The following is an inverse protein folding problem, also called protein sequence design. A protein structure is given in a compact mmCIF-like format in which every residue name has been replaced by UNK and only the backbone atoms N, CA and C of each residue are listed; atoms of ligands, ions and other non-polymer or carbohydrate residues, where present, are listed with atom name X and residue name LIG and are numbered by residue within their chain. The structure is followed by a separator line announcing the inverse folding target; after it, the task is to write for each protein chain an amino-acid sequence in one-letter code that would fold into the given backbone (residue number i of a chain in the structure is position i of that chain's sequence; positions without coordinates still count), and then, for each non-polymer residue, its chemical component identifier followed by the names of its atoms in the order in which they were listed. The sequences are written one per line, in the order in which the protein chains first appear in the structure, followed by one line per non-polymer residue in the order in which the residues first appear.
data_IF_251225215922
#
_entry.id   IF_251225215922
#
_cell.length_a   1.000
_cell.length_b   1.000
_cell.length_c   1.000
_cell.angle_alpha   90.00
_cell.angle_beta   90.00
_cell.angle_gamma   90.00
#
_symmetry.space_group_name_H-M   'P 1'
#
loop_
_entity.id
_entity.type
_entity.pdbx_description
1 polymer ?
#
# COMPACT_ATOMS: atom_id res chain seq x y z
N UNK A 1 -2.09 4.94 -2.63
CA UNK A 1 -1.86 3.71 -3.21
C UNK A 1 -2.30 3.05 -4.48
N UNK A 2 -0.80 2.62 -5.65
CA UNK A 2 -0.94 2.43 -7.05
C UNK A 2 0.11 1.49 -7.14
N UNK A 3 -0.59 0.54 -8.04
CA UNK A 3 0.51 -0.17 -8.66
C UNK A 3 1.41 0.78 -9.62
N UNK A 4 2.60 0.53 -9.59
CA UNK A 4 3.69 1.36 -10.63
C UNK A 4 3.16 1.10 -11.87
N UNK A 5 3.02 1.97 -12.97
CA UNK A 5 2.39 1.84 -14.28
C UNK A 5 3.63 0.47 -14.92
N UNK A 6 4.71 0.46 -14.93
CA UNK A 6 5.52 -0.18 -15.53
C UNK A 6 5.14 -1.68 -15.24
N UNK A 7 4.51 -2.03 -14.17
CA UNK A 7 3.74 -3.34 -13.80
C UNK A 7 2.23 -3.89 -14.54
N UNK A 8 2.10 -2.93 -14.94
CA UNK A 8 0.47 -3.36 -15.86
C UNK A 8 0.33 -3.37 -16.50
N UNK A 9 0.33 -4.07 -17.68
CA UNK A 9 0.68 -5.19 -18.59
C UNK A 9 0.92 -4.65 -19.84
N UNK A 10 -0.22 -3.60 -20.36
CA UNK A 10 0.42 -2.34 -21.11
C UNK A 10 1.36 -1.62 -21.27
N UNK A 11 1.68 -1.68 -20.02
CA UNK A 11 2.80 -0.65 -20.41
C UNK A 11 4.40 -1.88 -20.44
N UNK A 12 4.00 -2.97 -19.70
CA UNK A 12 4.88 -4.26 -19.88
C UNK A 12 5.21 -4.37 -21.01
N UNK A 13 4.13 -4.29 -22.57
CA UNK A 13 4.42 -4.59 -23.37
C UNK A 13 4.75 -3.74 -24.68
N UNK A 14 4.80 -2.29 -23.58
CA UNK A 14 5.46 -1.09 -24.39
C UNK A 14 6.92 -0.95 -24.28
N UNK A 15 7.77 -1.82 -23.60
CA UNK A 15 8.94 -1.74 -23.46
C UNK A 15 8.81 -1.27 -21.75
N UNK A 16 8.47 -0.87 -20.54
CA UNK A 16 9.00 -0.56 -19.74
C UNK A 16 9.21 -1.55 -19.16
N UNK A 17 10.19 -1.18 -17.81
CA UNK A 17 10.70 -2.17 -16.95
C UNK A 17 10.61 -1.42 -15.70
N UNK A 18 10.33 -2.29 -14.41
CA UNK A 18 9.83 -1.72 -13.55
C UNK A 18 11.20 -1.28 -12.42
N UNK A 19 12.40 -2.27 -13.04
CA UNK A 19 13.69 -2.13 -12.48
C UNK A 19 14.17 -0.70 -12.88
N UNK A 20 14.00 -0.03 -14.23
CA UNK A 20 14.16 1.86 -14.02
C UNK A 20 13.48 2.57 -13.01
N UNK A 21 12.16 2.16 -12.41
CA UNK A 21 11.63 2.80 -11.11
C UNK A 21 12.23 2.11 -10.02
N UNK A 22 12.94 2.03 -9.61
CA UNK A 22 13.21 1.45 -8.17
C UNK A 22 12.36 1.93 -6.92
N UNK A 23 12.17 3.47 -7.03
CA UNK A 23 11.54 3.93 -6.12
C UNK A 23 10.40 3.85 -5.99
N UNK A 24 9.46 3.65 -7.33
CA UNK A 24 8.61 3.63 -7.81
C UNK A 24 7.57 2.62 -6.84
N UNK A 25 8.82 1.12 -7.49
CA UNK A 25 8.51 0.12 -6.90
C UNK A 25 8.75 -0.36 -5.67
N UNK A 26 9.28 0.29 -4.63
CA UNK A 26 9.59 0.26 -3.24
C UNK A 26 8.65 0.93 -2.36
N UNK A 27 8.41 2.44 -3.05
CA UNK A 27 7.31 2.67 -2.44
C UNK A 27 5.64 1.92 -2.32
N UNK A 28 5.18 1.62 -3.91
CA UNK A 28 4.36 1.05 -3.77
C UNK A 28 4.27 -1.01 -2.94
N UNK A 29 5.54 -1.50 -2.56
CA UNK A 29 5.71 -2.59 -1.71
C UNK A 29 5.74 -2.56 -0.11
N UNK A 30 5.75 -1.04 0.12
CA UNK A 30 5.66 -0.86 1.34
C UNK A 30 4.03 0.00 2.33
N UNK A 31 3.84 0.29 0.90
CA UNK A 31 2.51 1.26 1.05
C UNK A 31 1.07 0.29 1.46
N UNK A 32 0.26 0.29 2.14
CA UNK A 32 -0.78 -0.10 2.95
C UNK A 32 -2.35 1.29 2.48
N UNK A 33 -3.35 1.26 2.41
CA UNK A 33 -4.17 2.09 2.52
C UNK A 33 -5.14 1.70 3.76
N UNK A 34 -5.82 2.58 4.27
CA UNK A 34 -6.40 2.63 5.94
C UNK A 34 -7.44 3.01 5.43
N UNK A 35 -8.76 2.58 5.89
CA UNK A 35 -9.77 3.44 5.70
C UNK A 35 -9.97 4.73 6.41
N UNK A 36 -10.45 5.66 5.19
CA UNK A 36 -10.41 7.01 5.41
C UNK A 36 -11.80 7.45 5.01
N UNK A 37 -12.52 7.63 5.70
CA UNK A 37 -14.24 8.53 4.46
C UNK A 37 -14.92 9.39 5.59
N UNK A 38 -16.19 10.14 5.22
CA UNK A 38 -16.49 11.17 5.87
C UNK A 38 -16.91 10.77 7.11
N UNK A 39 -17.74 9.42 7.29
CA UNK A 39 -19.14 9.01 8.41
C UNK A 39 -18.38 7.82 9.18
N UNK A 40 -16.27 7.71 9.40
CA UNK A 40 -15.97 6.94 10.13
C UNK A 40 -15.94 7.30 11.26
N UNK A 41 -16.77 6.63 12.43
CA UNK A 41 -16.39 6.90 13.34
C UNK A 41 -15.28 6.40 14.48
N UNK A 42 -15.18 7.16 15.72
CA UNK A 42 -14.24 7.23 16.45
C UNK A 42 -13.93 5.83 17.09
N UNK A 43 -15.12 4.81 17.32
CA UNK A 43 -14.68 3.76 17.23
C UNK A 43 -14.54 2.73 16.16
N UNK A 44 -14.30 2.42 14.83
CA UNK A 44 -14.48 2.27 13.87
C UNK A 44 -12.43 3.00 13.46
N UNK A 45 -12.28 3.79 13.85
CA UNK A 45 -10.82 4.42 13.71
C UNK A 45 -10.08 3.62 15.02
N UNK A 46 -10.24 3.62 16.30
CA UNK A 46 -9.64 2.84 16.96
C UNK A 46 -8.99 2.03 16.70
N UNK A 47 -10.62 0.76 16.22
CA UNK A 47 -10.76 -0.62 15.61
C UNK A 47 -8.88 -0.80 14.47
N UNK A 48 -9.43 0.44 14.01
CA UNK A 48 -8.09 0.19 12.70
C UNK A 48 -6.81 0.51 13.18
N UNK A 49 -6.56 1.27 13.99
CA UNK A 49 -5.54 1.49 15.01
C UNK A 49 -4.64 0.38 16.02
N UNK A 50 -5.75 -0.28 16.25
CA UNK A 50 -5.87 -1.46 17.33
C UNK A 50 -4.95 -2.58 16.38
N UNK A 51 -5.88 -2.93 15.26
CA UNK A 51 -5.64 -3.84 14.17
C UNK A 51 -3.96 -3.72 13.36
N UNK A 52 -3.99 -2.40 13.35
CA UNK A 52 -2.56 -2.03 12.73
C UNK A 52 -1.43 -2.54 13.29
N UNK A 53 -1.39 -1.87 14.95
CA UNK A 53 -0.61 -1.78 16.08
C UNK A 53 -0.24 -3.20 16.28
N UNK A 54 -1.28 -4.30 16.34
CA UNK A 54 -1.41 -5.62 16.86
C UNK A 54 -0.71 -6.71 15.55
N UNK A 55 -0.92 -6.20 13.98
CA UNK A 55 0.15 -6.87 13.42
C UNK A 55 0.91 -6.38 13.14
N UNK A 56 1.54 -5.32 13.55
CA UNK A 56 3.12 -4.67 13.54
C UNK A 56 3.71 -5.76 14.72
N UNK A 57 3.19 -5.82 15.90
CA UNK A 57 3.58 -6.27 16.98
C UNK A 57 3.85 -7.51 16.70
N UNK A 58 2.80 -8.47 15.78
CA UNK A 58 2.75 -10.01 15.76
C UNK A 58 4.58 -9.80 14.47
N UNK A 59 4.16 -9.75 13.84
CA UNK A 59 5.51 -9.49 12.57
C UNK A 59 6.51 -8.96 12.75
N UNK A 60 6.75 -8.28 13.44
CA UNK A 60 8.30 -7.35 13.68
C UNK A 60 8.71 -7.59 14.78
N UNK A 61 7.90 -8.03 16.09
CA UNK A 61 8.83 -7.98 17.21
C UNK A 61 9.02 -9.73 17.49
#
# INVERSE_FOLDING_TARGET
HFQPLPLLTVYKKLGYDINDYPVAYRNYAQEISLPVFYDITDQQQQQVVEAVVQSVNEVLA
#
